data_IF_062292544268
#
_entry.id   IF_062292544268
#
_cell.length_a   1.000
_cell.length_b   1.000
_cell.length_c   1.000
_cell.angle_alpha   90.00
_cell.angle_beta   90.00
_cell.angle_gamma   90.00
#
_symmetry.space_group_name_H-M   'P 1'
#
loop_
_entity.id
_entity.type
_entity.pdbx_description
1 polymer ?
#
# COMPACT_ATOMS: atom_id res chain seq x y z
N UNK A 1 -15.32 -5.58 3.15
CA UNK A 1 -14.67 -4.47 3.00
C UNK A 1 -14.79 -3.42 2.02
N UNK A 2 -15.32 -2.29 2.38
CA UNK A 2 -15.19 -1.35 0.94
C UNK A 2 -14.30 -0.65 -0.31
N UNK A 3 -13.24 -1.39 0.11
CA UNK A 3 -12.21 -1.70 -0.76
C UNK A 3 -12.82 -2.32 -1.76
N UNK A 4 -12.92 -3.91 -1.96
CA UNK A 4 -13.39 -4.28 -3.24
C UNK A 4 -14.20 -3.49 -4.52
N UNK A 5 -14.65 -2.43 -4.01
CA UNK A 5 -15.62 -1.62 -5.33
C UNK A 5 -14.96 -0.27 -5.79
N UNK A 6 -14.02 -0.13 -5.14
CA UNK A 6 -13.48 1.23 -5.49
C UNK A 6 -11.88 1.02 -6.42
N UNK A 7 -11.45 -0.40 -6.15
CA UNK A 7 -10.31 -1.10 -6.95
C UNK A 7 -10.22 -2.48 -7.62
N UNK A 8 -10.19 -2.44 -9.26
CA UNK A 8 -9.69 -3.23 -9.73
C UNK A 8 -8.61 -4.50 -9.03
N UNK A 9 -8.84 -4.93 -8.13
CA UNK A 9 -7.89 -5.78 -7.29
C UNK A 9 -7.23 -6.77 -8.11
N UNK A 10 -7.48 -7.74 -9.43
CA UNK A 10 -6.71 -8.25 -10.35
C UNK A 10 -5.87 -7.75 -11.00
N UNK A 11 -6.64 -5.83 -11.73
CA UNK A 11 -5.57 -5.55 -12.49
C UNK A 11 -4.70 -5.18 -11.14
N UNK A 12 -4.80 -4.10 -10.24
CA UNK A 12 -3.77 -4.09 -8.93
C UNK A 12 -2.67 -5.15 -9.13
N UNK A 13 -2.92 -5.99 -8.54
CA UNK A 13 -2.05 -7.40 -8.23
C UNK A 13 -1.60 -7.74 -9.34
N UNK A 14 -1.87 -8.08 -10.72
CA UNK A 14 -1.26 -8.85 -12.04
C UNK A 14 0.23 -7.26 -12.61
N UNK A 15 -0.47 -5.84 -12.09
CA UNK A 15 0.91 -5.33 -12.35
C UNK A 15 1.23 -4.76 -11.09
N UNK A 16 1.29 -4.79 -10.49
CA UNK A 16 2.10 -4.92 -8.76
C UNK A 16 3.13 -6.22 -9.05
N UNK A 17 2.30 -7.91 -9.25
CA UNK A 17 3.80 -8.62 -9.37
C UNK A 17 4.38 -8.30 -10.71
N UNK A 18 3.83 -7.89 -11.73
CA UNK A 18 5.27 -7.45 -12.52
C UNK A 18 6.30 -6.40 -12.63
N UNK A 19 5.84 -5.00 -11.73
CA UNK A 19 6.69 -4.76 -11.28
C UNK A 19 7.79 -5.04 -10.13
N UNK A 20 6.89 -5.88 -9.36
CA UNK A 20 8.21 -6.42 -8.28
C UNK A 20 8.75 -7.76 -9.43
N UNK A 21 8.10 -8.28 -10.09
CA UNK A 21 9.30 -9.56 -11.01
C UNK A 21 10.61 -8.42 -11.05
N UNK A 22 10.25 -7.67 -11.75
CA UNK A 22 11.24 -6.36 -12.30
C UNK A 22 12.37 -6.13 -11.11
N UNK A 23 12.07 -5.80 -9.75
CA UNK A 23 12.78 -5.26 -8.50
C UNK A 23 13.54 -6.65 -8.09
N UNK A 24 12.72 -8.25 -8.66
CA UNK A 24 13.54 -9.58 -7.85
C UNK A 24 14.78 -9.50 -9.50
N UNK A 25 14.65 -9.24 -10.18
CA UNK A 25 15.23 -9.41 -11.11
C UNK A 25 17.06 -8.69 -10.95
N UNK A 26 17.29 -7.84 -10.06
CA UNK A 26 18.09 -6.87 -9.60
C UNK A 26 18.53 -7.87 -7.73
N UNK A 27 17.99 -8.84 -7.65
CA UNK A 27 18.25 -9.05 -6.38
C UNK A 27 19.67 -10.22 -6.66
N UNK A 28 20.80 -10.22 -5.93
CA UNK A 28 21.77 -11.23 -5.72
C UNK A 28 21.56 -11.87 -5.47
N UNK A 29 20.95 -12.29 -4.23
CA UNK A 29 21.09 -13.83 -3.29
C UNK A 29 19.76 -13.58 -2.64
N UNK A 30 19.18 -15.00 -2.30
CA UNK A 30 18.66 -15.63 -1.42
C UNK A 30 17.63 -14.75 -0.85
N UNK A 31 18.77 -13.94 0.78
CA UNK A 31 18.07 -12.92 1.32
C UNK A 31 17.58 -11.72 0.82
N UNK A 32 18.04 -11.23 0.03
CA UNK A 32 17.50 -10.16 -0.77
C UNK A 32 16.16 -10.44 -1.30
N UNK A 33 16.38 -11.50 -2.25
CA UNK A 33 14.85 -12.06 -3.01
C UNK A 33 13.79 -12.13 -1.26
N UNK A 34 14.28 -12.62 0.19
CA UNK A 34 13.14 -12.79 0.48
C UNK A 34 12.89 -11.15 1.66
N UNK A 35 13.76 -10.67 1.35
CA UNK A 35 13.57 -8.89 1.34
C UNK A 35 12.46 -8.00 1.18
N UNK A 36 12.72 -8.41 -0.87
CA UNK A 36 12.24 -7.71 -1.50
C UNK A 36 10.83 -8.16 -1.73
N UNK A 37 10.46 -9.24 -1.09
CA UNK A 37 9.26 -10.02 -0.93
C UNK A 37 8.76 -9.75 0.27
N UNK A 38 8.81 -9.39 1.29
CA UNK A 38 8.32 -9.13 2.55
C UNK A 38 7.94 -7.44 2.55
N UNK A 39 8.82 -6.88 2.37
CA UNK A 39 8.79 -5.22 1.58
C UNK A 39 7.62 -5.31 0.72
N UNK A 40 7.50 -6.11 -0.27
CA UNK A 40 5.95 -5.67 -1.08
C UNK A 40 4.93 -6.40 -0.55
N UNK A 41 4.90 -7.10 0.29
CA UNK A 41 3.39 -7.57 0.82
C UNK A 41 3.25 -6.39 1.98
N UNK A 42 4.37 -6.18 2.82
CA UNK A 42 4.05 -4.62 3.80
C UNK A 42 3.86 -3.55 3.05
N UNK A 43 4.47 -3.13 1.59
CA UNK A 43 3.96 -2.45 0.71
C UNK A 43 2.27 -2.19 0.34
N UNK A 44 2.04 -3.97 -0.38
CA UNK A 44 0.17 -3.80 -0.22
C UNK A 44 -0.50 -3.34 1.04
N UNK A 45 -0.15 -4.19 2.37
CA UNK A 45 -0.90 -4.10 3.38
C UNK A 45 -0.79 -1.96 3.53
N UNK A 46 0.31 -1.76 3.54
CA UNK A 46 0.65 0.03 3.98
C UNK A 46 -0.60 0.77 2.59
N UNK A 47 -0.83 0.34 1.57
CA UNK A 47 -1.44 0.81 0.65
C UNK A 47 -3.56 0.42 0.29
N UNK A 48 -3.31 -0.95 0.96
CA UNK A 48 -4.53 -0.89 1.43
C UNK A 48 -5.52 -0.33 2.54
N UNK A 49 -4.58 -0.47 4.02
CA UNK A 49 -5.00 0.94 4.68
C UNK A 49 -4.68 1.99 4.60
N UNK A 50 -4.18 2.61 3.23
CA UNK A 50 -4.36 3.88 2.49
C UNK A 50 -5.86 4.36 2.25
N UNK A 51 -6.22 3.05 1.15
CA UNK A 51 -7.69 3.66 0.37
C UNK A 51 -8.43 3.23 1.30
N UNK A 52 -8.57 2.30 2.40
CA UNK A 52 -9.61 2.21 3.78
C UNK A 52 -9.95 3.72 4.46
N UNK A 53 -8.45 4.05 4.77
CA UNK A 53 -8.29 5.77 5.26
C UNK A 53 -8.97 7.00 4.43
N UNK A 54 -8.75 6.88 2.97
CA UNK A 54 -9.49 7.96 2.15
C UNK A 54 -11.42 7.57 2.01
N UNK A 55 -11.34 6.26 1.92
CA UNK A 55 -13.00 5.76 2.14
C UNK A 55 -13.65 6.42 2.89
N UNK A 56 -13.20 5.92 4.36
CA UNK A 56 -13.53 6.65 5.59
C UNK A 56 -13.96 7.83 5.38
N UNK A 57 -12.65 8.79 5.11
CA UNK A 57 -12.71 10.60 4.64
C UNK A 57 -13.70 11.03 3.76
N UNK A 58 -13.80 9.97 2.91
CA UNK A 58 -14.42 10.42 1.40
C UNK A 58 -15.80 10.09 1.61
N UNK A 59 -15.90 8.81 2.06
CA UNK A 59 -17.83 8.40 1.90
C UNK A 59 -18.20 8.84 3.02
N UNK A 60 -17.76 9.60 3.85
CA UNK A 60 -18.82 10.47 5.14
C UNK A 60 -18.99 11.86 4.57
N UNK A 61 -18.41 12.08 3.41
CA UNK A 61 -18.87 13.54 2.86
C UNK A 61 -20.09 13.05 1.99
N UNK A 62 -20.57 12.09 1.29
CA UNK A 62 -21.31 11.78 0.87
C UNK A 62 -22.61 11.62 0.77
N UNK A 63 -22.96 10.88 2.45
CA UNK A 63 -24.19 10.30 3.14
C UNK A 63 -24.61 11.26 3.97
N UNK A 64 -24.46 12.76 4.10
CA UNK A 64 -25.09 13.85 5.07
C UNK A 64 -26.07 14.41 4.45
N UNK A 65 -27.61 13.89 4.46
CA UNK A 65 -28.89 14.55 4.23
C UNK A 65 -29.55 14.12 5.94
N UNK A 66 -29.19 13.01 6.34
CA UNK A 66 -29.83 13.42 7.88
C UNK A 66 -28.82 12.66 8.58
N UNK A 67 -28.41 13.29 10.43
CA UNK A 67 -27.80 12.55 11.24
C UNK A 67 -26.03 12.58 11.59
N UNK A 68 -25.65 14.05 11.74
CA UNK A 68 -24.45 14.06 11.93
C UNK A 68 -23.28 13.13 12.51
N UNK A 69 -23.10 12.10 11.52
CA UNK A 69 -21.95 11.35 11.52
C UNK A 69 -20.40 11.82 11.94
N UNK A 70 -19.65 11.56 13.05
CA UNK A 70 -18.91 12.21 12.60
C UNK A 70 -17.62 11.27 12.74
N UNK A 71 -16.75 12.29 11.54
CA UNK A 71 -15.46 11.08 11.59
C UNK A 71 -14.88 10.47 12.76
N UNK A 72 -14.38 8.88 12.69
CA UNK A 72 -14.00 8.55 13.75
C UNK A 72 -12.18 8.85 13.84
N UNK A 73 -11.91 10.31 13.81
CA UNK A 73 -10.50 11.08 14.01
C UNK A 73 -9.89 9.92 14.72
N UNK A 74 -10.21 9.05 15.51
CA UNK A 74 -9.41 8.03 16.66
C UNK A 74 -8.66 7.02 15.75
N UNK A 75 -10.20 6.44 15.07
CA UNK A 75 -9.87 5.50 14.25
C UNK A 75 -8.79 5.79 12.76
N UNK A 76 -9.13 7.05 12.49
CA UNK A 76 -8.21 7.63 11.17
C UNK A 76 -6.85 7.46 11.71
N UNK A 77 -6.59 8.25 13.25
CA UNK A 77 -5.38 8.30 13.14
C UNK A 77 -4.27 7.15 13.72
N UNK A 78 -5.42 6.20 14.55
CA UNK A 78 -4.72 4.74 14.30
C UNK A 78 -4.31 3.98 12.98
N UNK A 79 -4.83 3.88 12.17
CA UNK A 79 -4.66 3.50 11.19
C UNK A 79 -3.37 4.24 10.20
N UNK A 80 -3.25 5.66 10.25
CA UNK A 80 -2.37 6.35 9.72
C UNK A 80 -0.81 6.08 10.70
N UNK A 81 -0.61 5.75 12.08
CA UNK A 81 0.26 5.16 13.15
C UNK A 81 0.59 3.64 12.38
N UNK A 82 -0.46 2.60 12.36
CA UNK A 82 -0.31 1.67 11.91
C UNK A 82 0.86 1.52 10.43
N UNK A 83 0.27 2.29 8.99
CA UNK A 83 1.03 2.37 8.44
C UNK A 83 1.97 3.21 8.53
N UNK A 84 2.41 3.74 9.40
CA UNK A 84 4.19 4.18 9.87
C UNK A 84 4.95 3.02 10.16
N UNK A 85 4.37 2.48 11.53
CA UNK A 85 4.72 1.56 11.75
C UNK A 85 5.29 -0.11 10.52
N UNK A 86 4.43 -0.05 9.45
CA UNK A 86 4.43 -0.99 8.72
C UNK A 86 5.57 -0.25 7.69
N UNK A 87 5.58 0.76 7.29
CA UNK A 87 6.42 1.61 6.31
C UNK A 87 7.95 1.33 6.84
N UNK A 88 8.31 2.06 8.61
CA UNK A 88 9.37 1.83 9.20
C UNK A 88 9.77 0.79 9.70
N UNK A 89 9.41 -0.44 9.67
CA UNK A 89 9.19 -1.99 9.94
C UNK A 89 9.78 -2.07 8.57
N UNK A 90 9.15 -2.45 7.94
CA UNK A 90 10.04 -2.90 6.29
C UNK A 90 10.97 -2.01 5.48
N UNK A 91 11.63 -0.92 6.02
CA UNK A 91 12.38 -0.18 5.56
C UNK A 91 13.85 -0.38 6.88
N UNK A 92 13.25 -0.62 7.95
CA UNK A 92 14.23 -1.07 8.93
C UNK A 92 15.40 -2.24 8.58
N UNK A 93 13.81 -3.18 8.16
CA UNK A 93 13.91 -4.86 7.68
C UNK A 93 14.87 -5.05 6.79
N UNK A 94 14.83 -3.66 5.42
CA UNK A 94 15.19 -3.80 3.84
C UNK A 94 16.58 -3.37 4.06
N UNK A 95 16.85 -1.93 4.72
CA UNK A 95 18.30 -1.76 5.58
C UNK A 95 19.09 -3.16 6.03
N UNK A 96 18.39 -3.52 7.01
CA UNK A 96 19.08 -4.67 7.71
C UNK A 96 19.35 -6.04 6.92
N UNK A 97 18.88 -6.58 5.71
CA UNK A 97 18.90 -7.36 5.37
C UNK A 97 19.60 -7.10 3.85
N UNK A 98 19.51 -6.29 3.21
CA UNK A 98 19.69 -5.71 2.19
C UNK A 98 21.05 -4.38 1.72
N UNK A 99 20.91 -4.00 2.81
CA UNK A 99 22.28 -2.29 3.17
C UNK A 99 21.62 -1.74 1.93
N UNK A 100 23.04 -1.05 1.33
CA UNK A 100 22.54 -0.13 0.11
C UNK A 100 21.68 -0.58 -0.50
N UNK A 101 21.78 -1.57 -1.27
CA UNK A 101 20.00 -2.22 -1.94
C UNK A 101 18.96 -2.29 -1.82
N UNK A 102 18.50 -1.59 -0.70
CA UNK A 102 17.13 -1.06 -0.04
C UNK A 102 16.84 -0.27 -1.35
N UNK A 103 17.03 1.22 -2.13
CA UNK A 103 17.08 1.38 -3.15
C UNK A 103 16.12 0.65 -4.17
N UNK A 104 16.69 -0.64 -4.03
CA UNK A 104 15.23 -0.85 -5.30
C UNK A 104 13.83 -1.84 -4.84
N UNK A 105 13.47 -1.84 -3.37
CA UNK A 105 12.25 -2.24 -3.35
C UNK A 105 11.36 -1.21 -2.66
N UNK A 106 12.35 0.22 -2.50
CA UNK A 106 11.63 1.82 -2.38
C UNK A 106 11.54 2.15 -3.61
N UNK A 107 11.99 1.91 -4.68
CA UNK A 107 11.80 2.62 -6.03
C UNK A 107 10.54 2.03 -6.52
N UNK A 108 10.39 0.33 -6.13
CA UNK A 108 9.20 -0.65 -6.65
C UNK A 108 8.30 -0.01 -5.60
N UNK A 109 8.46 0.30 -4.47
CA UNK A 109 7.12 1.01 -3.73
C UNK A 109 6.29 2.07 -4.38
N UNK A 110 7.33 3.12 -4.92
CA UNK A 110 6.74 4.63 -5.75
C UNK A 110 6.08 3.90 -7.05
N UNK A 111 6.41 2.95 -7.78
CA UNK A 111 5.85 2.86 -8.41
C UNK A 111 4.42 2.12 -8.45
N UNK A 112 4.03 1.14 -7.46
CA UNK A 112 3.48 0.55 -6.73
C UNK A 112 2.25 1.96 -6.32
N UNK A 113 2.55 3.08 -5.72
CA UNK A 113 1.30 3.50 -5.46
C UNK A 113 1.07 4.26 -6.89
N UNK A 114 1.71 4.46 -8.14
CA UNK A 114 1.21 4.50 -9.39
C UNK A 114 -0.03 3.96 -9.71
N UNK A 115 0.58 2.50 -9.52
CA UNK A 115 0.34 1.38 -10.10
C UNK A 115 -1.58 1.08 -8.98
N UNK A 116 -1.48 1.56 -8.51
CA UNK A 116 -2.72 2.10 -7.19
C UNK A 116 -3.56 2.86 -8.06
N UNK A 117 -3.07 4.17 -8.16
CA UNK A 117 -4.10 5.10 -8.90
C UNK A 117 -4.45 4.29 -10.19
N UNK A 118 -3.79 3.81 -10.81
CA UNK A 118 -4.24 3.51 -12.10
C UNK A 118 -4.84 2.32 -12.16
N UNK A 119 -5.19 1.82 -11.44
CA UNK A 119 -6.02 0.67 -10.60
C UNK A 119 -7.52 1.15 -9.93
N UNK A 120 -7.24 1.74 -9.90
CA UNK A 120 -8.69 2.74 -9.04
C UNK A 120 -9.90 2.62 -10.34
N UNK A 121 -11.18 2.02 -9.92
CA UNK A 121 -12.19 1.71 -11.12
C UNK A 121 -12.94 3.03 -10.97
N UNK A 122 -13.01 3.45 -11.97
CA UNK A 122 -13.99 4.12 -12.55
C UNK A 122 -15.48 5.00 -11.90
N UNK A 123 -15.29 6.06 -11.62
CA UNK A 123 -16.92 6.15 -10.68
C UNK A 123 -17.49 6.58 -11.90
N UNK A 124 -18.48 6.41 -12.34
CA UNK A 124 -19.24 5.77 -13.12
C UNK A 124 -20.52 6.01 -12.60
#
# INVERSE_FOLDING_TARGET
MKFAKKINLKKYLLSSVLTTGIALAFAQNSTEIIAILVIYLATILNQFILVEVIMEMVSERKNDLSRTYRVNKTKVALLFVLKLLILFGALSLGIHLMGKRVLIPLLNYVVLIFILGLSLKDVE
#
